data_IF_365686123102
#
_entry.id   IF_365686123102
#
_cell.length_a   1.000
_cell.length_b   1.000
_cell.length_c   1.000
_cell.angle_alpha   90.00
_cell.angle_beta   90.00
_cell.angle_gamma   90.00
#
_symmetry.space_group_name_H-M   'P 1'
#
loop_
_entity.id
_entity.type
_entity.pdbx_description
1 polymer ?
#
# COMPACT_ATOMS: atom_id res chain seq x y z
N UNK A 1 14.24 -94.72 -20.19
CA UNK A 1 15.30 -94.41 -19.31
C UNK A 1 15.12 -93.08 -19.81
N UNK A 2 14.95 -92.01 -18.12
CA UNK A 2 15.32 -90.90 -18.28
C UNK A 2 14.28 -89.79 -18.78
N UNK A 3 12.84 -89.44 -17.52
CA UNK A 3 12.38 -88.30 -17.73
C UNK A 3 13.39 -87.05 -17.49
N UNK A 4 12.66 -86.00 -18.36
CA UNK A 4 12.89 -84.72 -17.70
C UNK A 4 11.84 -83.29 -18.30
N UNK A 5 10.92 -82.68 -17.45
CA UNK A 5 10.24 -81.91 -17.75
C UNK A 5 10.33 -80.66 -17.88
N UNK A 6 10.33 -79.89 -19.09
CA UNK A 6 9.49 -78.35 -18.70
C UNK A 6 9.08 -77.58 -19.94
N UNK A 7 8.04 -76.69 -18.52
CA UNK A 7 7.70 -75.76 -18.39
C UNK A 7 7.11 -75.00 -19.83
N UNK A 8 5.50 -75.06 -20.11
CA UNK A 8 5.30 -73.78 -20.88
C UNK A 8 4.98 -72.50 -20.13
N UNK A 9 5.50 -71.56 -20.75
CA UNK A 9 4.71 -70.55 -20.21
C UNK A 9 4.18 -69.62 -22.03
N UNK A 10 2.71 -68.91 -21.30
CA UNK A 10 2.00 -68.71 -22.49
C UNK A 10 2.44 -66.95 -22.42
N UNK A 11 2.76 -66.68 -23.56
CA UNK A 11 3.27 -65.57 -24.34
C UNK A 11 1.64 -65.00 -24.68
N UNK A 12 1.20 -63.98 -23.78
CA UNK A 12 -0.22 -63.28 -24.05
C UNK A 12 -0.37 -62.25 -23.35
N UNK A 13 -0.05 -61.04 -23.54
CA UNK A 13 -0.32 -59.78 -23.02
C UNK A 13 0.38 -58.86 -23.69
N UNK A 14 1.10 -58.34 -24.47
CA UNK A 14 2.10 -57.38 -24.90
C UNK A 14 1.37 -56.20 -25.74
N UNK A 15 0.19 -56.52 -26.71
CA UNK A 15 -0.27 -55.90 -27.56
C UNK A 15 -1.24 -54.27 -27.73
N UNK A 16 -2.12 -54.96 -26.16
CA UNK A 16 -3.23 -54.61 -25.92
C UNK A 16 -2.49 -52.78 -24.79
N UNK A 17 -1.67 -52.75 -24.74
CA UNK A 17 -0.90 -51.95 -23.27
C UNK A 17 -0.23 -50.75 -24.60
N UNK A 18 0.41 -51.23 -25.28
CA UNK A 18 1.09 -50.22 -26.25
C UNK A 18 -0.24 -49.20 -27.03
N UNK A 19 -0.92 -50.02 -27.62
CA UNK A 19 -2.31 -48.79 -27.90
C UNK A 19 -2.82 -47.94 -27.37
N UNK A 20 -3.45 -48.66 -26.48
CA UNK A 20 -3.83 -47.78 -24.78
C UNK A 20 -2.92 -45.94 -24.71
N UNK A 21 -1.59 -46.52 -24.77
CA UNK A 21 -0.59 -45.14 -24.84
C UNK A 21 -0.42 -44.59 -25.58
N UNK A 22 -0.37 -44.95 -26.71
CA UNK A 22 -0.62 -44.63 -28.13
C UNK A 22 -2.01 -43.68 -28.36
N UNK A 23 -3.42 -43.65 -27.99
CA UNK A 23 -4.47 -43.28 -27.61
C UNK A 23 -4.44 -41.97 -26.49
N UNK A 24 -3.53 -42.46 -25.30
CA UNK A 24 -3.42 -41.07 -24.19
C UNK A 24 -2.24 -40.08 -24.73
N UNK A 25 -1.69 -40.60 -25.84
CA UNK A 25 -0.39 -39.77 -26.33
C UNK A 25 -1.48 -38.37 -26.98
N UNK A 26 -2.04 -39.04 -28.12
CA UNK A 26 -2.88 -38.29 -29.15
C UNK A 26 -4.21 -37.55 -28.16
N UNK A 27 -4.34 -37.95 -27.05
CA UNK A 27 -5.66 -36.89 -26.86
C UNK A 27 -5.23 -36.26 -25.75
N UNK A 28 -4.22 -36.41 -25.14
CA UNK A 28 -2.95 -35.06 -24.76
C UNK A 28 -3.08 -33.84 -25.73
N UNK A 29 -2.30 -34.51 -26.50
CA UNK A 29 -2.04 -33.53 -28.02
C UNK A 29 -3.29 -32.40 -28.38
N UNK A 30 -4.12 -33.13 -28.47
CA UNK A 30 -4.98 -31.83 -28.87
C UNK A 30 -5.62 -30.79 -27.98
N UNK A 31 -5.29 -30.82 -26.71
CA UNK A 31 -5.60 -29.51 -25.48
C UNK A 31 -4.82 -28.62 -25.45
N UNK A 32 -3.46 -28.97 -26.01
CA UNK A 32 -2.07 -27.93 -26.04
C UNK A 32 -2.56 -26.91 -26.94
N UNK A 33 -3.29 -26.90 -28.11
CA UNK A 33 -3.59 -25.44 -28.84
C UNK A 33 -4.62 -24.49 -27.80
N UNK A 34 -4.31 -23.91 -26.91
CA UNK A 34 -4.95 -22.80 -26.43
C UNK A 34 -4.29 -21.78 -27.56
N UNK A 35 -5.56 -21.39 -28.67
CA UNK A 35 -5.59 -20.37 -29.62
C UNK A 35 -5.13 -19.06 -28.18
N UNK A 36 -4.01 -18.54 -28.63
CA UNK A 36 -3.68 -16.68 -27.72
C UNK A 36 -4.88 -16.52 -28.83
N UNK A 37 -5.96 -16.20 -28.00
CA UNK A 37 -6.33 -14.92 -28.39
C UNK A 37 -5.53 -13.91 -28.66
N UNK A 38 -5.27 -13.70 -30.16
CA UNK A 38 -4.93 -12.34 -30.30
C UNK A 38 -5.76 -11.52 -29.80
N UNK A 39 -6.28 -10.97 -28.82
CA UNK A 39 -6.65 -9.91 -28.89
C UNK A 39 -6.50 -8.81 -29.46
N UNK A 40 -7.02 -8.47 -30.71
CA UNK A 40 -6.64 -7.49 -32.07
C UNK A 40 -6.76 -6.62 -31.31
N UNK A 41 -5.29 -6.13 -31.19
CA UNK A 41 -5.25 -4.70 -30.64
C UNK A 41 -5.50 -3.89 -31.86
N UNK A 42 -6.78 -3.52 -31.22
CA UNK A 42 -7.61 -1.92 -32.26
C UNK A 42 -6.66 -1.05 -32.59
N UNK A 43 -5.92 -0.66 -33.72
CA UNK A 43 -5.10 0.37 -33.88
C UNK A 43 -4.99 1.41 -33.19
N UNK A 44 -3.84 1.51 -32.25
CA UNK A 44 -4.01 2.51 -31.55
C UNK A 44 -3.78 3.79 -31.60
N UNK A 45 -5.31 4.58 -31.20
CA UNK A 45 -5.73 6.26 -32.17
C UNK A 45 -5.07 6.99 -31.10
N UNK A 46 -5.15 7.93 -31.48
CA UNK A 46 -3.94 9.14 -30.91
C UNK A 46 -4.75 9.80 -29.85
N UNK A 47 -4.50 10.03 -28.60
CA UNK A 47 -5.59 10.78 -27.60
C UNK A 47 -5.05 12.18 -26.96
N UNK A 48 -5.98 13.02 -26.20
CA UNK A 48 -4.90 14.30 -25.96
C UNK A 48 -4.33 13.27 -24.76
N UNK A 49 -2.69 14.04 -24.52
CA UNK A 49 -2.22 13.46 -23.58
C UNK A 49 -1.49 12.66 -23.65
N UNK A 50 -1.44 11.85 -25.19
CA UNK A 50 -0.07 11.20 -25.62
C UNK A 50 1.15 12.55 -26.03
N UNK A 51 2.57 11.52 -26.07
CA UNK A 51 3.41 12.72 -26.27
C UNK A 51 3.91 11.88 -27.54
N UNK A 52 3.75 13.20 -29.11
CA UNK A 52 4.51 12.57 -29.74
C UNK A 52 5.77 12.92 -30.31
N UNK A 53 6.68 12.59 -30.67
CA UNK A 53 8.57 12.90 -30.93
C UNK A 53 8.69 12.99 -32.36
N UNK A 54 9.12 13.77 -32.83
CA UNK A 54 9.30 14.35 -34.19
C UNK A 54 10.54 14.77 -34.33
N UNK A 55 11.09 14.01 -35.41
CA UNK A 55 12.79 14.44 -35.49
C UNK A 55 12.83 14.36 -36.87
N UNK A 56 13.55 14.97 -37.60
CA UNK A 56 13.86 14.97 -38.84
C UNK A 56 15.35 14.50 -39.02
N UNK A 57 16.11 13.86 -39.85
CA UNK A 57 17.32 12.91 -39.99
C UNK A 57 18.23 14.24 -40.52
N UNK A 58 19.35 14.65 -39.83
CA UNK A 58 20.01 15.53 -40.53
C UNK A 58 19.72 16.90 -39.74
N UNK A 59 18.53 16.92 -39.30
CA UNK A 59 18.19 18.52 -38.93
C UNK A 59 17.89 18.21 -37.22
N UNK A 60 19.14 18.32 -36.34
CA UNK A 60 18.21 17.95 -35.39
C UNK A 60 17.79 19.24 -34.16
N UNK A 61 17.57 20.69 -34.89
CA UNK A 61 16.88 21.34 -34.37
C UNK A 61 15.54 21.28 -34.63
N UNK A 62 15.06 20.59 -35.38
CA UNK A 62 13.79 20.05 -35.87
C UNK A 62 13.08 19.02 -34.58
N UNK A 63 14.52 18.40 -33.82
CA UNK A 63 13.60 17.26 -33.10
C UNK A 63 12.66 18.43 -31.66
N UNK A 64 11.85 17.67 -32.19
CA UNK A 64 10.75 17.76 -30.54
C UNK A 64 9.50 16.90 -30.24
N UNK A 65 9.31 17.17 -29.06
CA UNK A 65 8.70 16.34 -28.36
C UNK A 65 7.09 17.28 -28.05
N UNK A 66 6.08 16.53 -28.44
CA UNK A 66 4.84 17.64 -28.87
C UNK A 66 4.19 16.74 -27.59
N UNK A 67 3.72 17.14 -26.94
CA UNK A 67 2.30 16.54 -26.21
C UNK A 67 1.20 17.53 -26.91
N UNK A 68 0.15 16.38 -26.99
CA UNK A 68 -1.20 16.47 -27.38
C UNK A 68 -2.03 16.98 -26.41
N UNK A 69 -2.81 18.35 -26.88
CA UNK A 69 -3.12 19.21 -26.29
C UNK A 69 -4.33 18.85 -26.28
N UNK A 70 -5.36 19.27 -25.34
CA UNK A 70 -6.74 19.33 -24.74
C UNK A 70 -7.69 19.36 -26.34
N UNK A 71 -7.51 20.05 -27.16
CA UNK A 71 -8.11 20.53 -28.54
C UNK A 71 -7.29 19.32 -29.76
N UNK A 72 -6.76 18.11 -29.31
CA UNK A 72 -6.67 17.08 -30.18
C UNK A 72 -5.23 17.55 -31.13
N UNK A 73 -4.61 18.69 -30.52
CA UNK A 73 -3.42 19.80 -31.71
C UNK A 73 -2.30 19.30 -30.81
N UNK A 74 -1.41 19.00 -31.98
CA UNK A 74 -0.02 19.29 -31.64
C UNK A 74 0.60 20.40 -32.39
N UNK A 75 1.88 21.06 -31.65
CA UNK A 75 2.23 21.93 -32.29
C UNK A 75 3.72 21.38 -32.80
N UNK A 76 4.18 21.68 -34.00
CA UNK A 76 5.31 20.92 -34.14
C UNK A 76 6.42 22.12 -35.09
N UNK A 77 7.65 22.06 -34.93
CA UNK A 77 8.31 23.30 -35.87
C UNK A 77 7.91 23.07 -37.56
N UNK A 78 7.88 24.34 -37.84
CA UNK A 78 8.15 24.54 -39.32
C UNK A 78 6.78 24.28 -40.19
N UNK A 79 5.76 23.43 -39.48
CA UNK A 79 4.29 22.67 -39.58
C UNK A 79 3.10 23.49 -38.93
N UNK A 80 3.22 23.92 -37.76
CA UNK A 80 2.66 24.64 -36.92
C UNK A 80 1.30 23.62 -36.16
N UNK A 81 0.24 24.03 -35.64
CA UNK A 81 -0.17 23.43 -35.46
C UNK A 81 -0.98 22.28 -36.56
N UNK A 82 -1.48 20.78 -36.08
CA UNK A 82 -2.24 20.00 -36.75
C UNK A 82 -2.98 18.95 -35.71
N UNK A 83 -4.14 18.42 -36.14
CA UNK A 83 -4.66 18.20 -35.48
C UNK A 83 -4.22 16.47 -35.72
N UNK A 84 -4.05 15.83 -34.45
CA UNK A 84 -3.85 13.98 -34.72
C UNK A 84 -4.66 13.71 -33.64
N UNK A 85 -6.08 13.75 -33.31
CA UNK A 85 -6.65 13.03 -32.34
C UNK A 85 -7.84 12.08 -33.09
N UNK A 86 -7.28 11.19 -32.37
CA UNK A 86 -8.34 9.83 -33.03
C UNK A 86 -7.80 9.12 -34.55
N UNK A 87 -6.83 9.74 -35.19
CA UNK A 87 -5.71 9.37 -36.05
C UNK A 87 -4.66 8.39 -35.63
N UNK A 88 -4.41 7.12 -36.05
CA UNK A 88 -3.08 6.24 -36.19
C UNK A 88 -1.94 7.20 -36.25
N UNK A 89 -0.83 6.82 -35.70
CA UNK A 89 0.65 7.40 -36.29
C UNK A 89 0.99 6.90 -37.19
N UNK A 90 0.16 6.44 -38.13
CA UNK A 90 0.78 6.26 -39.87
C UNK A 90 0.08 7.37 -40.37
N UNK A 91 -0.94 7.45 -39.88
CA UNK A 91 -1.71 8.50 -40.90
C UNK A 91 -1.72 9.99 -40.44
N UNK A 92 -1.13 10.58 -39.30
CA UNK A 92 -0.30 11.49 -38.96
C UNK A 92 1.27 11.81 -39.19
N UNK A 93 1.50 10.20 -39.71
CA UNK A 93 3.58 10.29 -40.45
C UNK A 93 3.11 10.61 -42.23
N UNK A 94 1.65 10.29 -42.42
CA UNK A 94 1.53 10.75 -44.06
C UNK A 94 0.90 11.85 -44.13
N UNK A 95 0.46 12.84 -43.04
CA UNK A 95 -0.23 13.80 -43.18
C UNK A 95 1.13 15.15 -42.46
N UNK A 96 1.89 14.56 -42.13
CA UNK A 96 3.41 15.31 -41.94
C UNK A 96 4.00 15.37 -43.15
N UNK A 97 4.23 14.49 -44.06
CA UNK A 97 5.20 13.93 -44.91
C UNK A 97 4.62 14.81 -45.95
N UNK A 98 3.48 14.97 -46.44
CA UNK A 98 2.71 15.95 -47.35
C UNK A 98 2.50 17.33 -47.14
N UNK A 99 2.26 17.52 -45.46
CA UNK A 99 2.50 19.20 -45.73
C UNK A 99 4.08 19.80 -45.64
N UNK A 100 5.09 18.86 -45.31
CA UNK A 100 6.51 19.22 -45.47
C UNK A 100 7.23 19.26 -46.96
N UNK A 101 6.86 18.16 -47.77
CA UNK A 101 7.42 18.07 -48.81
C UNK A 101 7.47 19.51 -49.52
N UNK A 102 6.40 20.11 -49.98
CA UNK A 102 6.43 21.73 -50.13
C UNK A 102 7.31 22.82 -49.52
N UNK A 103 7.74 22.46 -48.47
CA UNK A 103 8.59 23.27 -47.94
C UNK A 103 10.58 23.09 -47.76
N UNK A 104 10.68 24.40 -48.34
CA UNK A 104 12.61 23.94 -48.35
C UNK A 104 12.40 25.12 -47.16
N UNK A 105 13.63 24.56 -46.36
CA UNK A 105 14.49 25.59 -45.66
C UNK A 105 15.63 25.85 -46.30
N UNK A 106 16.33 27.01 -45.63
CA UNK A 106 17.49 27.56 -45.95
C UNK A 106 18.14 27.27 -45.33
N UNK A 107 19.26 26.12 -45.70
CA UNK A 107 20.18 25.69 -45.10
C UNK A 107 21.94 26.66 -45.38
N UNK A 108 22.25 27.05 -44.44
CA UNK A 108 23.48 27.44 -44.75
C UNK A 108 24.66 26.72 -44.63
N UNK A 109 25.51 26.76 -45.66
CA UNK A 109 26.71 25.46 -45.36
C UNK A 109 27.85 26.29 -45.03
N UNK A 110 29.08 25.77 -44.25
CA UNK A 110 29.81 26.12 -43.14
C UNK A 110 30.52 26.70 -44.51
N UNK A 111 30.55 27.25 -45.98
CA UNK A 111 31.02 28.30 -47.13
C UNK A 111 30.44 28.77 -47.04
N UNK A 112 29.43 29.73 -46.10
CA UNK A 112 27.83 30.36 -46.43
C UNK A 112 27.33 30.68 -47.42
N UNK A 113 27.23 29.74 -48.45
CA UNK A 113 26.07 29.45 -49.33
C UNK A 113 25.12 29.16 -48.56
N UNK A 114 23.42 29.55 -48.84
CA UNK A 114 22.49 29.09 -48.58
C UNK A 114 21.72 28.26 -49.62
N UNK A 115 22.18 26.84 -48.85
CA UNK A 115 21.29 26.69 -50.63
C UNK A 115 19.60 25.71 -50.04
N UNK A 116 18.82 25.73 -50.88
CA UNK A 116 17.30 25.51 -50.78
C UNK A 116 17.31 23.78 -50.40
N UNK A 117 17.24 22.76 -49.63
CA UNK A 117 17.33 21.39 -49.12
C UNK A 117 15.75 21.70 -49.22
N UNK A 118 15.08 20.27 -49.97
CA UNK A 118 13.96 20.01 -49.68
C UNK A 118 13.49 18.95 -48.46
N UNK A 119 12.70 18.43 -48.18
CA UNK A 119 12.89 17.24 -47.37
C UNK A 119 12.20 16.45 -48.30
N UNK A 120 13.15 14.91 -47.42
CA UNK A 120 12.58 13.63 -47.88
C UNK A 120 11.57 12.74 -47.26
N UNK A 121 10.66 11.97 -47.67
CA UNK A 121 9.97 11.53 -46.66
C UNK A 121 10.53 10.31 -45.71
N UNK A 122 11.86 9.63 -46.09
CA UNK A 122 12.72 8.70 -45.19
C UNK A 122 13.61 9.62 -44.79
N UNK A 123 13.09 11.04 -44.67
CA UNK A 123 14.08 11.53 -43.51
C UNK A 123 13.31 12.15 -42.16
N UNK A 124 11.60 11.50 -42.40
CA UNK A 124 10.86 12.13 -41.31
C UNK A 124 10.60 10.92 -40.70
N UNK A 125 10.73 11.20 -39.30
CA UNK A 125 10.37 10.05 -38.17
C UNK A 125 9.37 10.72 -36.96
N UNK A 126 8.17 10.44 -37.02
CA UNK A 126 7.30 10.78 -36.51
C UNK A 126 7.02 9.21 -35.83
N UNK A 127 6.72 9.41 -34.14
CA UNK A 127 6.68 8.08 -33.35
C UNK A 127 6.11 8.65 -32.42
N UNK A 128 5.07 7.86 -31.20
CA UNK A 128 4.43 8.17 -29.91
C UNK A 128 6.06 7.80 -28.42
N UNK A 129 6.38 8.51 -28.13
CA UNK A 129 7.45 8.45 -26.98
C UNK A 129 6.70 8.17 -25.69
N UNK A 130 5.77 8.83 -25.59
CA UNK A 130 4.82 8.60 -24.28
C UNK A 130 3.14 8.27 -24.34
N UNK A 131 2.58 7.12 -23.83
CA UNK A 131 1.45 7.23 -23.83
C UNK A 131 1.02 7.64 -22.90
N UNK A 132 -0.18 8.42 -22.87
CA UNK A 132 -0.85 8.61 -21.66
C UNK A 132 -0.86 7.84 -20.43
N UNK A 133 -0.75 7.95 -19.53
CA UNK A 133 -0.82 6.90 -18.27
C UNK A 133 -2.15 6.46 -17.70
N UNK A 134 -2.55 5.45 -17.43
CA UNK A 134 -3.97 4.90 -16.55
C UNK A 134 -3.86 5.62 -15.31
N UNK A 135 -4.80 6.28 -14.53
CA UNK A 135 -5.11 6.06 -13.45
C UNK A 135 -5.94 4.80 -12.29
N UNK A 136 -5.50 4.10 -11.49
CA UNK A 136 -5.42 2.99 -10.50
C UNK A 136 -5.86 3.17 -9.15
N UNK A 137 -6.87 2.98 -8.60
CA UNK A 137 -7.49 3.11 -7.29
C UNK A 137 -8.38 1.93 -6.60
N UNK A 138 -8.24 2.08 -5.33
CA UNK A 138 -9.20 1.03 -4.77
C UNK A 138 -8.01 0.41 -3.70
N UNK A 139 -8.29 -1.32 -3.64
CA UNK A 139 -7.53 -2.21 -2.87
C UNK A 139 -6.00 -3.23 -3.59
N UNK A 140 -5.37 -2.09 -3.76
CA UNK A 140 -4.05 -2.10 -4.96
C UNK A 140 -2.95 -1.82 -3.93
N UNK A 141 -1.72 -2.36 -4.44
CA UNK A 141 -0.49 -2.27 -3.46
C UNK A 141 0.69 -0.61 -3.64
N UNK A 142 -0.08 -0.18 -5.13
CA UNK A 142 0.35 1.06 -5.32
C UNK A 142 -0.41 1.70 -6.15
N UNK A 143 -2.08 2.73 -5.29
CA UNK A 143 -2.51 3.29 -6.02
C UNK A 143 -1.84 4.62 -6.80
N UNK A 144 -2.73 4.81 -7.74
CA UNK A 144 -2.15 5.84 -9.03
C UNK A 144 -2.17 5.57 -10.41
N UNK A 145 -1.06 6.52 -10.42
CA UNK A 145 -0.86 6.92 -12.02
C UNK A 145 0.08 5.85 -12.18
N UNK A 146 -0.61 4.78 -13.17
CA UNK A 146 0.54 3.88 -14.17
C UNK A 146 0.92 4.05 -15.58
N UNK A 147 2.15 3.49 -15.91
CA UNK A 147 2.28 3.50 -17.54
C UNK A 147 1.40 2.44 -18.37
N UNK A 148 0.72 3.33 -19.03
CA UNK A 148 -0.32 2.25 -20.11
C UNK A 148 1.00 1.93 -21.26
N UNK A 149 0.30 0.42 -21.86
CA UNK A 149 1.12 0.30 -23.19
C UNK A 149 -0.02 0.02 -23.92
N UNK A 150 -0.34 -0.04 -25.46
CA UNK A 150 -1.14 -0.57 -26.00
C UNK A 150 -1.06 -2.41 -25.76
N UNK A 151 -2.55 -2.65 -25.85
CA UNK A 151 -2.98 -4.19 -25.90
C UNK A 151 -3.12 -4.36 -24.17
N UNK A 152 -2.77 -3.38 -23.36
CA UNK A 152 -2.23 -3.65 -21.56
C UNK A 152 -4.21 -3.68 -21.22
N UNK A 153 -4.19 -5.25 -20.95
CA UNK A 153 -5.42 -5.43 -20.11
C UNK A 153 -5.38 -4.76 -18.73
N UNK A 154 -6.93 -4.72 -18.28
CA UNK A 154 -6.92 -4.57 -16.89
C UNK A 154 -6.35 -5.13 -15.69
N UNK A 155 -6.07 -6.39 -15.78
CA UNK A 155 -5.58 -7.23 -14.78
C UNK A 155 -3.76 -7.12 -15.26
N UNK A 156 -3.45 -6.41 -16.21
CA UNK A 156 -2.14 -6.44 -16.76
C UNK A 156 -1.78 -4.93 -15.84
N UNK A 157 -3.20 -4.06 -16.21
CA UNK A 157 -3.02 -2.84 -15.22
C UNK A 157 -2.43 -2.93 -13.67
N UNK A 158 -3.43 -3.76 -12.99
CA UNK A 158 -3.82 -4.04 -11.91
C UNK A 158 -2.53 -4.55 -11.15
N UNK A 159 -1.90 -5.71 -11.95
CA UNK A 159 -0.38 -6.33 -11.83
C UNK A 159 0.54 -5.18 -11.84
N UNK A 160 0.89 -4.42 -12.87
CA UNK A 160 2.11 -3.37 -12.63
C UNK A 160 1.45 -2.28 -11.51
N UNK A 161 0.81 -1.98 -11.06
CA UNK A 161 0.27 -1.72 -9.93
C UNK A 161 0.82 -2.02 -8.69
N UNK A 162 1.19 -3.34 -8.40
CA UNK A 162 1.82 -4.52 -7.48
C UNK A 162 0.41 -5.13 -7.25
N UNK A 163 0.00 -5.57 -7.78
CA UNK A 163 -1.42 -6.42 -7.63
C UNK A 163 -2.45 -5.60 -6.41
N UNK A 164 -3.47 -6.45 -6.40
CA UNK A 164 -4.73 -6.44 -5.44
C UNK A 164 -3.77 -6.67 -4.15
N UNK A 165 -4.17 -5.40 -3.44
CA UNK A 165 -3.39 -5.52 -1.98
C UNK A 165 -4.59 -6.20 -1.31
N UNK A 166 -4.63 -7.38 -1.54
CA UNK A 166 -5.24 -8.48 -0.28
C UNK A 166 -4.85 -8.40 0.93
N UNK A 167 -5.83 -7.91 1.48
CA UNK A 167 -6.00 -6.95 2.84
C UNK A 167 -4.66 -8.43 3.63
N UNK A 168 -3.79 -7.11 4.29
CA UNK A 168 -2.94 -8.27 4.63
C UNK A 168 -3.26 -8.20 6.23
N UNK A 169 -4.69 -8.91 6.51
CA UNK A 169 -4.96 -9.30 7.60
C UNK A 169 -4.91 -10.58 7.78
N UNK A 170 -4.75 -11.40 7.06
CA UNK A 170 -4.91 -12.77 6.78
C UNK A 170 -4.02 -13.74 6.69
N UNK A 171 -2.55 -13.06 6.56
CA UNK A 171 -0.94 -13.31 6.82
C UNK A 171 -0.35 -13.46 8.13
N UNK A 172 -1.49 -12.47 9.16
CA UNK A 172 -0.46 -12.91 10.72
C UNK A 172 -0.72 -14.29 11.60
N UNK A 173 -0.18 -14.78 11.68
CA UNK A 173 -0.09 -16.65 12.21
C UNK A 173 -0.95 -16.42 13.18
N UNK A 174 -2.48 -17.07 13.23
CA UNK A 174 -3.28 -16.76 13.75
C UNK A 174 -3.06 -16.94 15.53
N UNK A 175 -2.14 -17.72 15.88
CA UNK A 175 -1.36 -17.97 17.10
C UNK A 175 -0.81 -17.02 17.44
N UNK A 176 0.43 -15.86 16.54
CA UNK A 176 0.73 -14.95 17.11
C UNK A 176 -0.31 -13.27 17.37
N UNK A 177 -0.76 -13.67 17.10
CA UNK A 177 -2.20 -12.67 16.87
C UNK A 177 -3.50 -13.25 18.08
N UNK A 178 -3.33 -14.33 18.31
CA UNK A 178 -3.86 -14.79 19.61
C UNK A 178 -3.42 -14.32 20.84
N UNK A 179 -1.54 -14.64 20.94
CA UNK A 179 -0.62 -14.05 21.83
C UNK A 179 -0.54 -12.76 22.11
N UNK A 180 -0.52 -11.69 21.20
CA UNK A 180 -0.70 -10.60 21.49
C UNK A 180 -1.66 -10.26 21.95
N UNK A 181 -2.94 -10.50 21.53
CA UNK A 181 -4.34 -10.75 22.16
C UNK A 181 -4.85 -10.87 23.37
N UNK A 182 -3.97 -11.63 23.49
CA UNK A 182 -3.64 -12.46 25.39
C UNK A 182 -3.00 -11.58 26.08
N UNK A 183 -2.11 -11.16 25.40
CA UNK A 183 -1.21 -10.08 26.59
C UNK A 183 -1.62 -9.00 26.44
N UNK A 184 -2.08 -8.48 25.44
CA UNK A 184 -3.23 -7.41 25.52
C UNK A 184 -3.96 -7.09 26.79
N UNK A 185 -4.49 -8.43 26.53
CA UNK A 185 -5.81 -8.34 27.77
C UNK A 185 -5.67 -8.54 28.93
N UNK A 186 -4.30 -9.27 29.20
CA UNK A 186 -3.43 -9.50 30.58
C UNK A 186 -2.69 -7.79 31.07
N UNK A 187 -2.50 -6.92 30.44
CA UNK A 187 -2.31 -5.95 30.66
C UNK A 187 -3.22 -4.91 31.13
N UNK A 188 -4.47 -5.68 30.55
CA UNK A 188 -5.83 -4.43 30.85
C UNK A 188 -6.54 -4.83 32.10
N UNK A 189 -6.43 -5.84 32.53
CA UNK A 189 -6.63 -6.89 33.87
C UNK A 189 -6.12 -6.22 34.84
N UNK A 190 -4.84 -6.05 34.58
CA UNK A 190 -4.19 -6.03 35.66
C UNK A 190 -4.48 -4.10 36.06
N UNK A 191 -4.02 -3.26 34.94
CA UNK A 191 -4.71 -1.73 35.03
C UNK A 191 -6.00 -1.84 35.80
N UNK A 192 -6.65 -2.53 35.31
CA UNK A 192 -8.21 -2.20 35.73
C UNK A 192 -8.60 -2.36 37.05
N UNK A 193 -7.91 -4.00 37.80
CA UNK A 193 -7.46 -3.92 39.31
C UNK A 193 -6.75 -2.74 39.79
N UNK A 194 -5.50 -2.51 39.59
CA UNK A 194 -5.19 -0.97 39.83
C UNK A 194 -6.29 0.14 40.17
N UNK A 195 -7.04 0.43 39.17
CA UNK A 195 -7.98 1.25 38.83
C UNK A 195 -8.73 1.10 40.02
N UNK A 196 -9.41 -0.11 40.32
CA UNK A 196 -10.43 -0.27 41.17
C UNK A 196 -9.65 0.24 42.66
N UNK A 197 -8.68 -0.91 42.90
CA UNK A 197 -7.87 -0.78 44.16
C UNK A 197 -7.94 0.71 44.61
N UNK A 198 -7.35 1.84 43.75
CA UNK A 198 -7.10 2.96 43.58
C UNK A 198 -8.34 4.29 43.84
N UNK A 199 -9.63 3.32 43.63
CA UNK A 199 -11.10 4.23 43.72
C UNK A 199 -11.48 4.03 44.75
N UNK A 200 -11.09 2.52 45.71
CA UNK A 200 -11.65 2.10 46.95
C UNK A 200 -10.96 3.11 47.65
N UNK A 201 -9.52 3.40 47.94
CA UNK A 201 -8.72 3.87 48.36
C UNK A 201 -9.20 5.45 48.56
N UNK A 202 -9.16 6.33 47.23
CA UNK A 202 -10.71 7.48 47.49
C UNK A 202 -11.39 7.53 48.19
N UNK A 203 -12.77 6.84 47.78
CA UNK A 203 -13.61 6.10 48.91
C UNK A 203 -13.32 6.51 50.01
N UNK A 204 -12.36 5.56 50.66
CA UNK A 204 -11.97 5.33 51.86
C UNK A 204 -11.63 7.16 52.42
N UNK A 205 -10.69 8.02 51.49
CA UNK A 205 -9.88 8.90 52.02
C UNK A 205 -11.08 9.70 52.28
N UNK A 206 -12.57 9.82 51.10
CA UNK A 206 -13.67 10.60 51.29
C UNK A 206 -14.54 10.52 52.62
N UNK A 207 -15.05 9.47 52.97
CA UNK A 207 -15.47 8.43 53.96
C UNK A 207 -14.71 8.94 55.14
N UNK A 208 -13.43 9.13 55.07
CA UNK A 208 -12.51 9.19 56.34
C UNK A 208 -12.18 7.52 56.93
N UNK A 209 -12.37 6.62 56.59
CA UNK A 209 -12.52 5.45 56.73
C UNK A 209 -10.40 4.71 56.53
N UNK A 210 -10.42 4.36 57.53
CA UNK A 210 -8.51 4.00 57.51
C UNK A 210 -8.33 2.87 56.45
N UNK A 211 -9.40 2.10 56.40
CA UNK A 211 -9.44 0.37 55.19
C UNK A 211 -9.72 0.80 54.27
N UNK A 212 -9.08 0.09 53.31
CA UNK A 212 -9.25 0.27 51.80
C UNK A 212 -10.18 -1.22 51.10
N UNK A 213 -11.60 -0.84 51.08
CA UNK A 213 -12.44 -2.18 50.67
C UNK A 213 -12.71 -2.09 49.58
N UNK A 214 -11.70 -3.04 48.58
CA UNK A 214 -12.36 -3.05 46.94
C UNK A 214 -13.40 -3.89 46.88
N UNK A 215 -14.21 -3.98 46.01
CA UNK A 215 -15.47 -4.77 45.42
C UNK A 215 -14.69 -5.71 44.77
N UNK A 216 -15.41 -6.96 45.07
CA UNK A 216 -15.20 -8.38 44.73
C UNK A 216 -15.17 -8.76 43.54
N UNK A 217 -15.96 -8.33 42.93
CA UNK A 217 -16.64 -8.46 41.21
C UNK A 217 -16.02 -9.14 40.34
N UNK A 218 -14.73 -8.85 40.11
CA UNK A 218 -14.06 -9.26 38.68
C UNK A 218 -12.55 -9.48 38.98
N UNK A 219 -12.77 -10.56 40.34
CA UNK A 219 -11.69 -11.02 41.23
C UNK A 219 -10.67 -12.37 40.10
N UNK A 220 -9.73 -11.71 39.55
CA UNK A 220 -8.80 -12.73 39.02
C UNK A 220 -7.94 -13.64 39.47
N UNK A 221 -7.87 -15.03 39.71
CA UNK A 221 -6.99 -15.75 41.11
C UNK A 221 -5.50 -15.97 40.69
N UNK A 222 -5.92 -14.93 38.81
CA UNK A 222 -3.67 -15.07 38.62
C UNK A 222 -3.11 -13.79 38.98
N UNK A 223 -3.98 -13.03 39.08
CA UNK A 223 -3.45 -11.23 39.58
C UNK A 223 -3.34 -11.65 41.01
N UNK A 224 -3.70 -12.44 41.56
CA UNK A 224 -3.85 -12.44 43.49
C UNK A 224 -2.68 -11.39 44.15
N UNK A 225 -1.25 -12.45 43.48
CA UNK A 225 -0.31 -11.86 44.26
C UNK A 225 0.33 -9.96 44.07
N UNK A 226 -0.08 -9.66 42.83
CA UNK A 226 -0.04 -8.57 42.22
C UNK A 226 -1.30 -7.41 42.95
N UNK A 227 -1.94 -7.99 43.18
CA UNK A 227 -3.53 -7.20 43.79
C UNK A 227 -3.15 -7.09 44.91
N UNK A 228 -2.50 -8.42 45.81
CA UNK A 228 -2.09 -8.01 47.34
C UNK A 228 -0.54 -6.86 47.65
N UNK A 229 -0.09 -6.71 46.69
CA UNK A 229 1.30 -5.80 46.35
C UNK A 229 0.37 -4.33 46.32
N UNK A 230 -0.25 -4.36 45.25
CA UNK A 230 -0.91 -3.22 45.20
C UNK A 230 -1.88 -2.53 46.39
N UNK A 231 -2.69 -3.03 47.03
CA UNK A 231 -3.61 -3.25 48.03
C UNK A 231 -2.29 -2.77 49.40
N UNK A 232 -1.18 -3.33 49.61
CA UNK A 232 -0.22 -3.23 50.63
C UNK A 232 0.39 -2.02 50.65
N UNK A 233 0.61 -1.33 48.93
CA UNK A 233 1.34 -0.46 49.02
C UNK A 233 0.40 1.08 49.02
N UNK A 234 -1.18 0.40 48.64
CA UNK A 234 -1.93 1.75 48.58
C UNK A 234 -2.42 1.75 49.98
N UNK A 235 -2.45 0.93 50.87
CA UNK A 235 -2.94 0.83 52.44
C UNK A 235 -1.58 1.94 52.87
N UNK A 236 -0.51 1.36 52.53
CA UNK A 236 0.92 2.42 53.54
C UNK A 236 0.75 3.66 53.24
N UNK A 237 0.79 4.20 51.71
CA UNK A 237 -0.08 5.01 50.77
C UNK A 237 -0.88 6.22 51.99
N UNK A 238 -2.09 5.07 52.04
CA UNK A 238 -3.43 5.85 52.77
C UNK A 238 -3.09 5.95 54.46
N UNK A 239 -2.56 5.46 55.33
CA UNK A 239 -1.74 5.80 56.36
C UNK A 239 -0.47 7.09 56.54
N UNK A 240 0.49 7.10 55.46
CA UNK A 240 1.21 7.93 55.12
C UNK A 240 0.20 9.47 55.14
N UNK A 241 -0.53 9.82 54.07
CA UNK A 241 -1.65 10.58 54.10
C UNK A 241 -2.02 11.11 55.71
N UNK A 242 -2.87 10.25 56.03
CA UNK A 242 -3.65 10.24 57.36
C UNK A 242 -2.49 10.77 58.56
N UNK A 243 -1.39 9.85 58.76
CA UNK A 243 -0.25 10.53 59.04
C UNK A 243 0.04 12.07 59.24
N UNK A 244 0.04 12.68 58.04
CA UNK A 244 0.70 14.23 57.63
C UNK A 244 -0.60 14.74 58.01
N UNK A 245 -2.25 14.88 57.66
CA UNK A 245 -3.49 15.09 57.94
C UNK A 245 -3.05 14.94 59.36
N UNK A 246 -2.74 14.21 60.33
CA UNK A 246 -3.23 14.53 61.51
C UNK A 246 -2.16 15.41 62.96
N UNK A 247 -1.27 15.24 61.80
CA UNK A 247 0.36 16.61 62.18
C UNK A 247 0.13 17.59 61.99
N UNK A 248 -0.57 17.77 60.93
CA UNK A 248 -1.23 19.30 60.38
C UNK A 248 -2.25 19.85 61.20
N UNK A 249 -3.53 18.81 61.03
CA UNK A 249 -4.60 19.14 62.41
C UNK A 249 -3.89 19.86 63.97
N UNK A 250 -3.13 19.40 64.29
CA UNK A 250 -2.27 19.18 65.42
C UNK A 250 -1.31 20.63 65.61
N UNK A 251 -0.51 20.70 64.43
CA UNK A 251 -0.01 22.56 63.98
C UNK A 251 -0.59 23.20 64.16
N UNK A 252 -1.39 23.36 63.47
CA UNK A 252 -3.23 24.20 63.36
C UNK A 252 -3.60 24.75 64.68
N UNK A 253 -4.06 23.23 65.43
CA UNK A 253 -4.23 23.24 66.74
C UNK A 253 -3.66 24.28 67.42
N UNK A 254 -2.61 24.09 67.65
CA UNK A 254 -1.49 24.63 68.28
C UNK A 254 -1.16 26.01 68.33
N UNK A 255 -0.85 26.12 66.62
CA UNK A 255 -0.97 27.54 66.25
C UNK A 255 -2.30 28.56 66.77
N UNK A 256 -3.18 27.82 66.85
CA UNK A 256 -5.13 28.95 67.37
C UNK A 256 -4.92 28.94 68.30
N UNK A 257 -4.54 27.62 69.15
CA UNK A 257 -4.34 27.57 71.08
C UNK A 257 -3.48 29.34 70.99
N UNK A 258 -2.09 29.31 70.92
CA UNK A 258 -1.27 30.68 70.99
C UNK A 258 -1.84 31.86 70.06
N UNK A 259 -2.83 31.54 69.14
CA UNK A 259 -2.99 32.87 68.50
C UNK A 259 -3.99 33.64 69.65
N UNK A 260 -4.87 32.32 70.69
CA UNK A 260 -6.21 32.77 71.65
C UNK A 260 -5.56 33.08 72.97
N UNK A 261 -4.62 32.49 73.09
CA UNK A 261 -3.63 33.09 74.42
C UNK A 261 -3.20 34.90 73.94
N UNK A 262 -2.40 34.70 73.03
CA UNK A 262 -1.91 36.23 72.79
C UNK A 262 -3.19 37.04 72.90
N UNK A 263 -4.53 36.99 72.17
CA UNK A 263 -5.02 37.93 72.50
C UNK A 263 -6.02 38.15 73.30
N UNK A 264 -5.98 37.15 74.36
CA UNK A 264 -6.44 37.18 75.56
C UNK A 264 -5.69 38.22 76.40
N UNK A 265 -3.41 38.00 76.68
CA UNK A 265 -3.13 38.97 76.86
C UNK A 265 -3.16 40.39 76.43
N UNK A 266 -3.43 40.58 75.16
CA UNK A 266 -3.45 41.80 74.66
C UNK A 266 -5.06 42.69 75.69
N UNK A 267 -6.23 41.67 75.36
CA UNK A 267 -7.17 42.51 75.96
C UNK A 267 -7.26 43.06 77.38
N UNK A 268 -6.22 42.16 78.80
CA UNK A 268 -6.17 42.83 79.77
C UNK A 268 -4.76 43.65 79.67
N UNK A 269 -4.90 44.42 78.94
CA UNK A 269 -3.67 45.08 78.80
C UNK A 269 -4.16 46.46 78.64
N UNK A 270 -5.62 46.20 78.16
CA UNK A 270 -6.37 47.86 77.75
C UNK A 270 -7.23 48.22 78.61
#
# INVERSE_FOLDING_TARGET
MLNRSVRWMRAGSCAALACMFLLFAYANLSNGLALAEEHNVGEYRLQTGDVIGFAVIGYPEMQKRAVIDQSGVIVLPVLGPLNVLGNTIEDVRKEVVEVLKPKSLPQRSADGTETWTGFYPDQIVVDIEEYRPVFIDGDIASPGTQAFRPGMTVRQAVAAGGGYQLGRGELENPEMTAADLGGRLHILRIKYQESEIKAARIEAQLSGARAIEVPDAERDPSLEPRRDEALQQEGKHLEAVYADQEKERASIKLATTKAAERMGYLKEQQ
#
